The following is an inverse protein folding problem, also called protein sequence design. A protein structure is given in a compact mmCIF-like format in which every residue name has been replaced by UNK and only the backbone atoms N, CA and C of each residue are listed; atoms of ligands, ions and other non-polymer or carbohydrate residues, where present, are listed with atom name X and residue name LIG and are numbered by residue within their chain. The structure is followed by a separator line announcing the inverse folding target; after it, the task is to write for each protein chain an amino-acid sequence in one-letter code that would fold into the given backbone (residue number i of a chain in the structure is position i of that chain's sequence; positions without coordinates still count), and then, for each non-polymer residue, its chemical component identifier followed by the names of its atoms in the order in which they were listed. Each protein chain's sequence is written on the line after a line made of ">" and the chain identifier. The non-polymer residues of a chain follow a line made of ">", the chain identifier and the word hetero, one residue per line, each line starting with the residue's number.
data_IF_410043495886
#
_entry.id   IF_410043495886
#
_cell.length_a   1.000
_cell.length_b   1.000
_cell.length_c   1.000
_cell.angle_alpha   90.00
_cell.angle_beta   90.00
_cell.angle_gamma   90.00
#
_symmetry.space_group_name_H-M   'P 1'
#
loop_
_entity.id
_entity.type
_entity.pdbx_description
1 polymer ?
#
# COMPACT_ATOMS: atom_id res chain seq x y z
N UNK A 1 7.03 11.94 -41.16
CA UNK A 1 6.05 12.04 -39.92
C UNK A 1 5.85 10.39 -39.21
N UNK A 2 6.48 10.22 -38.09
CA UNK A 2 6.17 9.53 -37.16
C UNK A 2 7.06 9.60 -36.05
N UNK A 3 5.97 10.41 -35.66
CA UNK A 3 6.43 10.79 -33.84
C UNK A 3 5.56 10.49 -32.74
N UNK A 4 4.30 9.73 -32.90
CA UNK A 4 2.68 9.76 -31.91
C UNK A 4 2.19 8.91 -32.00
N UNK A 5 2.89 7.57 -32.08
CA UNK A 5 2.31 6.12 -31.55
C UNK A 5 3.09 5.70 -30.32
N UNK A 6 4.10 6.73 -29.70
CA UNK A 6 4.90 5.59 -28.40
C UNK A 6 4.59 5.34 -27.36
N UNK A 7 3.86 6.93 -26.80
CA UNK A 7 3.13 7.01 -25.63
C UNK A 7 2.09 6.39 -24.85
N UNK A 8 1.23 6.00 -25.65
CA UNK A 8 0.11 4.86 -25.37
C UNK A 8 0.21 3.33 -25.20
N UNK A 9 0.80 2.92 -26.47
CA UNK A 9 1.60 1.76 -26.13
C UNK A 9 2.28 1.29 -25.04
N UNK A 10 3.14 2.35 -24.69
CA UNK A 10 3.49 2.00 -23.44
C UNK A 10 3.38 2.06 -22.34
N UNK A 11 2.22 3.05 -22.46
CA UNK A 11 1.73 3.36 -20.83
C UNK A 11 0.17 2.32 -20.61
N UNK A 12 0.10 1.47 -22.00
CA UNK A 12 -0.97 0.19 -21.21
C UNK A 12 -0.03 -0.74 -21.36
N UNK A 13 0.65 -1.10 -21.70
CA UNK A 13 1.94 -2.36 -21.61
C UNK A 13 2.54 -2.40 -20.42
N UNK A 14 2.93 -1.10 -19.32
CA UNK A 14 3.25 -1.04 -17.95
C UNK A 14 1.77 -1.46 -17.08
N UNK A 15 0.67 -0.91 -17.67
CA UNK A 15 -0.36 -0.91 -17.26
C UNK A 15 -0.56 -2.25 -16.61
N UNK A 16 -0.37 -3.29 -17.95
CA UNK A 16 -0.69 -4.26 -17.85
C UNK A 16 0.34 -5.61 -17.04
N UNK A 17 1.30 -4.93 -17.29
CA UNK A 17 2.94 -5.28 -15.93
C UNK A 17 2.20 -5.17 -14.34
N UNK A 18 2.11 -3.73 -14.63
CA UNK A 18 1.03 -3.27 -12.84
C UNK A 18 0.21 -4.42 -12.53
N UNK A 19 -0.95 -4.52 -13.27
CA UNK A 19 -1.41 -5.41 -12.53
C UNK A 19 -1.72 -7.20 -12.32
N UNK A 20 -0.60 -7.23 -13.56
CA UNK A 20 -0.14 -8.49 -13.11
C UNK A 20 0.77 -8.56 -11.84
N UNK A 21 1.41 -7.94 -11.51
CA UNK A 21 2.32 -8.00 -10.54
C UNK A 21 1.29 -7.79 -9.05
N UNK A 22 0.22 -7.04 -9.30
CA UNK A 22 -0.30 -6.59 -7.90
C UNK A 22 -1.27 -8.27 -7.84
N UNK A 23 -1.66 -8.62 -8.82
CA UNK A 23 -1.87 -9.40 -8.97
C UNK A 23 -1.28 -10.92 -8.18
N UNK A 24 -0.13 -11.06 -8.96
CA UNK A 24 0.71 -12.10 -8.31
C UNK A 24 0.82 -12.13 -6.58
N UNK A 25 0.72 -10.75 -6.23
CA UNK A 25 1.12 -10.15 -4.73
C UNK A 25 -0.11 -10.85 -3.80
N UNK A 26 -1.07 -10.88 -4.73
CA UNK A 26 -2.22 -11.10 -3.57
C UNK A 26 -3.21 -11.99 -3.70
N UNK A 27 -3.78 -12.20 -5.01
CA UNK A 27 -4.72 -13.33 -5.27
C UNK A 27 -4.19 -14.80 -5.52
N UNK A 28 -3.08 -15.24 -6.09
CA UNK A 28 -2.66 -16.83 -6.29
C UNK A 28 -2.74 -17.34 -4.63
N UNK A 29 -3.07 -18.95 -4.67
CA UNK A 29 -2.97 -19.64 -3.30
C UNK A 29 -1.35 -19.13 -2.39
N UNK A 30 -0.38 -19.29 -3.44
CA UNK A 30 0.76 -19.46 -3.08
C UNK A 30 1.42 -17.39 -3.51
N UNK A 31 0.81 -16.60 -3.34
CA UNK A 31 1.05 -15.53 -3.29
C UNK A 31 2.14 -15.02 -2.14
N UNK A 32 3.12 -14.30 -2.49
CA UNK A 32 4.20 -13.79 -1.85
C UNK A 32 4.18 -13.56 -0.20
N UNK A 33 2.82 -12.58 -0.18
CA UNK A 33 2.44 -12.02 1.00
C UNK A 33 1.35 -13.22 1.51
N UNK A 34 0.75 -13.45 1.56
CA UNK A 34 0.34 -15.35 1.92
C UNK A 34 1.30 -16.10 2.53
N UNK A 35 2.83 -16.67 2.00
CA UNK A 35 3.77 -16.87 1.81
C UNK A 35 4.59 -16.41 3.36
N UNK A 36 4.66 -14.96 3.24
CA UNK A 36 5.54 -14.01 4.13
C UNK A 36 4.43 -14.16 5.80
N UNK A 37 3.24 -13.69 5.31
CA UNK A 37 1.54 -13.83 7.22
C UNK A 37 2.13 -14.75 7.28
N UNK A 38 2.46 -16.28 6.60
CA UNK A 38 2.30 -17.33 7.35
C UNK A 38 3.47 -17.85 8.07
N UNK A 39 4.57 -17.42 7.52
CA UNK A 39 6.07 -17.44 8.16
C UNK A 39 6.34 -16.65 9.69
N UNK A 40 5.82 -15.47 9.39
CA UNK A 40 5.25 -14.59 10.44
C UNK A 40 4.57 -15.19 11.73
N UNK A 41 3.42 -15.42 11.02
CA UNK A 41 2.72 -16.84 11.81
C UNK A 41 3.11 -17.79 12.75
N UNK A 42 3.77 -18.31 12.47
CA UNK A 42 4.25 -19.20 13.32
C UNK A 42 5.09 -18.61 13.89
N UNK A 43 5.77 -17.38 14.84
CA UNK A 43 6.25 -16.75 15.48
C UNK A 43 4.87 -16.01 16.44
N UNK A 44 3.81 -16.15 15.80
CA UNK A 44 3.09 -15.38 16.73
C UNK A 44 2.77 -14.27 16.43
N UNK A 45 3.38 -13.48 15.15
CA UNK A 45 4.03 -12.04 15.17
C UNK A 45 2.88 -11.81 13.48
N UNK A 46 1.83 -11.01 13.60
CA UNK A 46 0.66 -10.25 12.57
C UNK A 46 2.06 -9.69 11.47
N UNK A 47 1.71 -10.29 10.14
CA UNK A 47 2.20 -9.43 9.41
C UNK A 47 0.88 -8.50 8.58
N UNK A 48 0.91 -7.11 8.91
CA UNK A 48 0.11 -6.45 8.10
C UNK A 48 0.63 -5.79 7.27
N UNK A 49 -0.05 -5.37 5.65
CA UNK A 49 0.43 -4.70 4.89
C UNK A 49 -0.78 -3.50 3.83
N UNK A 50 -0.60 -2.13 3.95
CA UNK A 50 -1.41 -1.84 3.21
C UNK A 50 -1.73 -1.75 1.67
N UNK A 51 -2.86 -1.39 0.98
CA UNK A 51 -2.84 -1.57 -0.39
C UNK A 51 -1.74 -0.46 -1.39
N UNK A 52 -1.42 0.42 -0.55
CA UNK A 52 -0.55 1.29 -0.98
C UNK A 52 0.80 1.20 -1.26
N UNK A 53 0.75 0.40 0.23
CA UNK A 53 2.76 -0.38 0.06
C UNK A 53 2.93 -1.28 -0.88
N UNK A 54 1.43 -1.86 -1.35
CA UNK A 54 1.63 -3.14 -2.66
C UNK A 54 2.03 -2.30 -3.93
N UNK A 55 1.60 -1.44 -3.98
CA UNK A 55 1.47 -0.52 -5.08
C UNK A 55 2.76 -0.22 -5.39
N UNK A 56 3.44 0.85 -4.33
CA UNK A 56 4.82 1.24 -4.64
C UNK A 56 5.48 -0.01 -4.69
N UNK A 57 5.49 -0.89 -3.97
CA UNK A 57 6.82 -2.49 -4.12
C UNK A 57 6.03 -2.53 -5.95
N UNK A 58 5.02 -2.70 -6.29
CA UNK A 58 4.95 -3.24 -7.84
C UNK A 58 5.61 -1.99 -9.06
N UNK A 59 5.23 -1.22 -8.60
CA UNK A 59 5.62 0.48 -9.29
C UNK A 59 7.65 0.11 -9.19
N UNK A 60 7.76 -0.52 -7.97
CA UNK A 60 9.81 -0.23 -7.90
C UNK A 60 9.94 -1.53 -8.56
N UNK A 61 9.32 -2.65 -8.29
CA UNK A 61 9.93 -3.65 -9.14
C UNK A 61 9.71 -3.92 -10.84
N UNK A 62 8.74 -2.72 -11.38
CA UNK A 62 8.60 -2.52 -12.70
C UNK A 62 9.68 -1.98 -13.03
N UNK A 63 10.05 -0.35 -12.12
CA UNK A 63 11.10 0.41 -12.70
C UNK A 63 12.02 -0.29 -12.57
N UNK A 64 12.54 -1.41 -12.49
CA UNK A 64 13.98 -2.38 -12.01
C UNK A 64 14.20 -3.37 -13.24
N UNK A 65 12.93 -3.54 -14.32
CA UNK A 65 13.14 -4.33 -15.14
C UNK A 65 12.86 -5.48 -14.92
N UNK A 66 12.61 -5.55 -13.63
CA UNK A 66 13.11 -7.28 -12.60
C UNK A 66 11.84 -8.38 -12.92
N UNK A 67 10.49 -7.26 -13.41
CA UNK A 67 9.44 -7.95 -13.37
C UNK A 67 8.86 -8.75 -12.36
N UNK A 68 8.04 -9.90 -12.21
CA UNK A 68 7.70 -10.76 -11.44
C UNK A 68 8.88 -11.38 -10.35
N UNK A 69 9.82 -11.55 -10.71
CA UNK A 69 11.02 -11.72 -10.34
C UNK A 69 11.72 -10.60 -9.19
N UNK A 70 11.64 -9.61 -9.84
CA UNK A 70 12.56 -9.10 -8.77
C UNK A 70 11.45 -8.89 -7.23
N UNK A 71 9.98 -9.18 -7.02
CA UNK A 71 9.74 -8.69 -6.46
C UNK A 71 9.75 -9.27 -4.88
N UNK A 72 9.92 -10.80 -4.92
CA UNK A 72 10.85 -11.27 -3.86
C UNK A 72 11.78 -10.78 -3.14
N UNK A 73 13.00 -10.42 -3.85
CA UNK A 73 14.28 -9.17 -3.89
C UNK A 73 13.90 -8.26 -3.12
N UNK A 74 12.83 -7.69 -3.64
CA UNK A 74 12.38 -6.29 -2.63
C UNK A 74 11.42 -6.62 -1.54
N UNK A 75 11.14 -7.30 -1.75
CA UNK A 75 10.41 -7.58 -0.05
C UNK A 75 10.87 -8.27 0.77
N UNK A 76 12.09 -9.15 0.58
CA UNK A 76 12.72 -9.64 1.18
C UNK A 76 13.61 -8.76 2.02
N UNK A 77 14.04 -7.75 1.15
CA UNK A 77 14.88 -6.47 1.61
C UNK A 77 14.01 -5.16 2.77
N UNK A 78 12.91 -5.57 2.10
CA UNK A 78 11.71 -4.88 2.98
C UNK A 78 11.84 -5.28 4.43
N UNK A 79 11.83 -6.39 4.24
CA UNK A 79 11.35 -7.51 5.47
C UNK A 79 12.78 -7.58 6.57
N UNK A 80 13.74 -8.01 5.39
CA UNK A 80 14.97 -8.30 6.62
C UNK A 80 15.37 -7.76 7.90
N UNK A 81 15.02 -6.58 8.26
CA UNK A 81 15.14 -6.21 9.34
C UNK A 81 14.07 -6.93 10.94
N UNK A 82 12.92 -7.05 9.98
CA UNK A 82 11.81 -7.86 10.78
C UNK A 82 12.07 -9.12 11.00
N UNK A 83 12.66 -9.77 9.86
CA UNK A 83 12.90 -11.44 9.89
C UNK A 83 14.22 -11.27 10.91
N UNK A 84 14.65 -10.54 11.03
CA UNK A 84 16.05 -10.50 12.37
C UNK A 84 15.41 -10.43 13.58
N UNK A 85 14.84 -9.21 13.97
CA UNK A 85 14.10 -8.83 15.36
C UNK A 85 13.44 -9.97 15.83
N UNK A 86 12.71 -10.88 14.61
CA UNK A 86 11.04 -11.64 15.09
C UNK A 86 11.59 -12.55 15.90
N UNK A 87 12.84 -13.50 15.89
CA UNK A 87 13.39 -14.52 16.31
C UNK A 87 14.04 -14.22 17.41
N UNK A 88 14.55 -13.13 17.47
CA UNK A 88 15.78 -12.70 18.86
C UNK A 88 15.11 -12.05 19.85
N UNK A 89 13.89 -11.62 19.93
CA UNK A 89 12.80 -10.91 21.34
C UNK A 89 12.21 -12.45 21.48
N UNK A 90 12.56 -13.16 21.45
CA UNK A 90 12.03 -14.41 22.23
C UNK A 90 12.58 -14.63 23.43
N UNK A 91 13.32 -14.01 23.63
CA UNK A 91 14.36 -14.20 25.36
C UNK A 91 13.70 -12.76 25.76
N UNK A 92 13.76 -11.62 25.22
CA UNK A 92 13.77 -10.21 25.84
C UNK A 92 12.09 -9.81 26.47
N UNK A 93 12.00 -9.07 27.45
CA UNK A 93 10.41 -8.84 28.16
C UNK A 93 9.63 -7.96 27.43
N UNK A 94 10.02 -8.06 25.77
CA UNK A 94 9.20 -7.37 24.77
C UNK A 94 9.19 -7.82 23.79
N UNK A 95 8.09 -8.76 23.51
CA UNK A 95 7.63 -9.70 21.98
C UNK A 95 7.09 -8.74 20.96
N UNK A 96 7.52 -9.21 19.46
CA UNK A 96 6.74 -8.48 19.18
C UNK A 96 5.65 -9.30 18.64
N UNK A 97 4.86 -8.19 18.71
CA UNK A 97 2.70 -8.58 18.22
C UNK A 97 2.88 -8.23 16.51
N UNK A 98 3.20 -7.48 16.06
CA UNK A 98 3.36 -7.30 14.79
C UNK A 98 4.25 -6.31 13.76
N UNK A 99 4.46 -6.79 12.84
CA UNK A 99 4.83 -5.96 11.56
C UNK A 99 4.11 -5.47 10.59
N UNK A 100 4.42 -3.77 10.05
CA UNK A 100 3.51 -3.31 9.24
C UNK A 100 4.37 -2.77 7.82
N UNK A 101 3.92 -3.38 7.05
CA UNK A 101 4.35 -2.55 5.80
C UNK A 101 3.42 -1.75 5.02
N UNK A 102 3.41 -0.41 5.80
CA UNK A 102 2.95 0.70 4.95
C UNK A 102 3.48 1.35 3.60
N UNK A 103 2.85 2.62 2.51
CA UNK A 103 3.38 3.34 2.40
C UNK A 103 5.05 4.10 2.67
N UNK A 104 5.12 4.15 3.55
CA UNK A 104 6.50 5.16 4.17
C UNK A 104 7.61 3.95 4.37
N UNK A 105 7.10 2.39 4.37
CA UNK A 105 8.32 1.77 4.47
C UNK A 105 9.06 1.24 3.09
N UNK A 106 8.80 2.48 1.95
CA UNK A 106 9.17 1.92 0.78
C UNK A 106 9.80 2.78 -0.16
N UNK A 107 9.93 4.16 0.08
CA UNK A 107 10.52 5.40 -0.37
C UNK A 107 11.64 5.66 0.05
N UNK A 108 12.81 5.90 -0.69
CA UNK A 108 13.64 6.51 -1.41
C UNK A 108 15.38 6.25 0.33
N UNK A 109 14.66 6.46 1.15
CA UNK A 109 15.70 6.75 2.30
C UNK A 109 15.29 4.85 3.04
N UNK A 110 14.45 4.33 2.69
CA UNK A 110 13.44 3.27 2.94
C UNK A 110 13.81 2.39 4.41
N UNK A 111 13.24 2.62 5.66
CA UNK A 111 13.34 2.36 6.83
C UNK A 111 12.58 1.12 6.94
N UNK A 112 12.77 -0.09 5.48
CA UNK A 112 11.75 -0.97 6.12
C UNK A 112 10.30 -1.46 6.92
N UNK A 113 10.18 -2.54 6.96
CA UNK A 113 8.87 -2.86 7.39
C UNK A 113 9.30 -2.26 8.79
N UNK A 114 8.02 -1.65 9.57
CA UNK A 114 8.00 -1.20 11.02
C UNK A 114 7.48 -2.37 11.96
N UNK A 115 8.54 -2.76 12.88
CA UNK A 115 8.10 -3.52 14.01
C UNK A 115 7.65 -3.09 15.41
N UNK A 116 6.12 -3.72 15.35
CA UNK A 116 5.19 -3.19 16.48
C UNK A 116 5.55 -4.15 17.96
N UNK A 117 6.36 -3.74 19.04
CA UNK A 117 6.30 -4.54 19.93
C UNK A 117 5.68 -3.96 21.32
N UNK A 118 5.54 -5.70 22.45
CA UNK A 118 4.31 -5.10 23.07
C UNK A 118 3.23 -5.46 23.12
N UNK A 119 2.00 -5.94 24.06
CA UNK A 119 1.46 -6.61 23.62
C UNK A 119 -0.01 -5.70 23.07
N UNK A 120 -0.99 -5.66 22.52
CA UNK A 120 -1.86 -4.78 22.12
C UNK A 120 -0.83 -3.78 21.13
N UNK A 121 0.16 -4.17 20.57
CA UNK A 121 1.07 -2.63 19.96
C UNK A 121 0.07 -2.68 18.18
N UNK A 122 -0.16 -3.63 17.59
CA UNK A 122 -0.86 -3.57 16.52
C UNK A 122 -2.72 -3.16 16.76
N UNK A 123 -3.25 -3.17 17.72
CA UNK A 123 -4.28 -2.53 18.03
C UNK A 123 -4.20 -1.45 18.33
N UNK A 124 -3.54 -0.81 18.86
CA UNK A 124 -2.78 0.91 18.89
C UNK A 124 -2.95 1.21 17.76
N UNK A 125 -2.16 0.71 16.62
CA UNK A 125 -1.43 1.15 15.72
C UNK A 125 -2.64 1.14 14.74
N UNK A 126 -3.72 0.56 14.74
CA UNK A 126 -4.74 0.20 13.96
C UNK A 126 -5.25 1.62 14.38
N UNK A 127 -5.93 1.83 15.75
CA UNK A 127 -6.66 2.93 15.76
C UNK A 127 -6.08 4.00 15.70
N UNK A 128 -4.81 4.42 15.76
CA UNK A 128 -3.75 5.81 15.55
C UNK A 128 -4.28 5.80 13.77
N UNK A 129 -4.35 4.90 12.71
CA UNK A 129 -4.17 5.26 11.42
C UNK A 129 -5.89 5.93 10.95
N UNK A 130 -7.04 4.93 11.78
CA UNK A 130 -8.45 5.31 11.72
C UNK A 130 -8.52 6.32 12.38
N UNK A 131 -8.26 7.02 13.23
CA UNK A 131 -8.24 9.00 13.80
C UNK A 131 -7.73 9.82 12.43
N UNK A 132 -6.87 9.13 11.81
CA UNK A 132 -6.00 10.21 10.63
C UNK A 132 -7.10 9.95 9.66
N UNK A 133 -7.32 9.23 9.26
CA UNK A 133 -8.27 8.43 7.99
C UNK A 133 -9.42 9.33 7.72
N UNK A 134 -10.34 9.56 9.44
CA UNK A 134 -10.86 10.41 9.62
C UNK A 134 -11.09 11.58 9.62
N UNK A 135 -10.12 12.66 9.94
CA UNK A 135 -9.27 13.63 10.19
C UNK A 135 -9.15 14.49 8.42
N UNK A 136 -8.39 13.51 7.41
CA UNK A 136 -8.13 13.96 6.62
C UNK A 136 -9.79 13.99 5.63
N UNK A 137 -10.80 13.14 5.99
CA UNK A 137 -12.40 13.46 5.11
C UNK A 137 -12.96 15.21 5.92
N UNK A 138 -12.38 15.86 6.46
CA UNK A 138 -13.09 16.91 6.94
C UNK A 138 -12.65 17.77 6.05
N UNK A 139 -11.71 17.65 5.82
CA UNK A 139 -11.06 19.04 4.87
C UNK A 139 -11.38 19.22 3.12
N UNK A 140 -11.75 18.82 2.38
CA UNK A 140 -12.30 18.79 1.31
C UNK A 140 -13.64 18.61 0.27
N UNK A 141 -14.29 19.30 1.28
CA UNK A 141 -15.88 19.10 0.80
C UNK A 141 -15.83 21.15 1.30
N UNK A 142 -15.03 21.91 0.97
CA UNK A 142 -15.67 23.26 0.52
C UNK A 142 -15.05 24.24 -0.22
N UNK A 143 -16.11 24.36 -1.34
CA UNK A 143 -15.95 25.52 -2.56
C UNK A 143 -16.08 24.71 -4.06
N UNK A 144 -17.28 24.07 -4.20
CA UNK A 144 -17.60 24.99 -5.39
C UNK A 144 -19.29 24.69 -5.66
N UNK A 145 -19.64 25.87 -5.16
CA UNK A 145 -21.05 26.04 -6.22
C UNK A 145 -21.24 27.80 -6.21
N UNK A 146 -20.64 27.83 -7.66
CA UNK A 146 -20.84 28.83 -8.40
C UNK A 146 -21.98 29.06 -8.96
N UNK A 147 -22.65 30.11 -8.34
CA UNK A 147 -23.47 30.99 -9.34
C UNK A 147 -24.35 30.50 -10.93
N UNK A 148 -25.55 30.38 -11.09
CA UNK A 148 -25.97 30.55 -12.45
C UNK A 148 -27.66 31.25 -11.57
N UNK A 149 -27.88 32.44 -12.40
CA UNK A 149 -29.33 32.93 -12.08
C UNK A 149 -30.00 32.62 -13.34
N UNK A 150 -30.88 31.58 -13.34
CA UNK A 150 -32.06 31.54 -14.52
C UNK A 150 -33.36 32.26 -14.03
N UNK A 151 -33.72 33.69 -14.81
CA UNK A 151 -34.70 34.45 -14.97
C UNK A 151 -35.51 33.57 -15.90
N UNK A 152 -36.66 33.02 -16.14
CA UNK A 152 -37.62 32.68 -16.99
C UNK A 152 -39.16 32.67 -16.35
N UNK A 153 -39.56 34.05 -16.75
CA UNK A 153 -40.98 34.32 -16.35
C UNK A 153 -42.03 33.39 -16.86
N UNK A 154 -43.11 32.89 -16.02
CA UNK A 154 -44.21 32.16 -16.96
C UNK A 154 -45.14 33.22 -16.68
N UNK A 155 -45.65 34.00 -18.11
CA UNK A 155 -46.82 34.25 -18.44
C UNK A 155 -48.03 33.43 -18.06
N UNK A 156 -48.92 33.63 -17.05
CA UNK A 156 -50.24 33.32 -17.28
C UNK A 156 -51.08 33.92 -17.85
N UNK A 157 -51.33 33.94 -19.28
CA UNK A 157 -52.71 34.25 -19.90
C UNK A 157 -53.78 33.70 -19.57
N UNK A 158 -55.24 34.42 -19.15
CA UNK A 158 -56.87 33.41 -19.08
C UNK A 158 -56.92 33.14 -17.88
#
# INVERSE_FOLDING_TARGET
>A
MQGAMTAGFFSDFLGLGFEIVMQVLTEPRNALMKQYKKMFSMNSVKLHYTGGALRKVAKKALAKSTGARGLRSILEQLLMEAMYEVPDVMTAVEKVDAVVLDEDSIDENGNGAKVLRGKGAFDTYLLQKQDQADKVKSSSEDLEADAEPDVSTEAVSI
#
